data_IF_394860898584
#
_entry.id   IF_394860898584
#
_cell.length_a   1.000
_cell.length_b   1.000
_cell.length_c   1.000
_cell.angle_alpha   90.00
_cell.angle_beta   90.00
_cell.angle_gamma   90.00
#
_symmetry.space_group_name_H-M   'P 1'
#
loop_
_entity.id
_entity.type
_entity.pdbx_description
1 polymer ?
#
# COMPACT_ATOMS: atom_id res chain seq x y z
N UNK A 1 -18.34 21.61 59.79
CA UNK A 1 -18.23 22.14 57.96
C UNK A 1 -17.16 21.39 57.66
N UNK A 2 -17.51 20.71 56.29
CA UNK A 2 -16.97 19.91 55.38
C UNK A 2 -16.73 20.82 54.16
N UNK A 3 -15.19 20.83 54.00
CA UNK A 3 -15.18 21.93 52.73
C UNK A 3 -14.59 20.75 51.47
N UNK A 4 -15.67 21.16 50.30
CA UNK A 4 -15.69 20.12 48.85
C UNK A 4 -14.51 20.85 48.03
N UNK A 5 -14.19 20.15 48.02
CA UNK A 5 -12.73 20.74 46.81
C UNK A 5 -12.95 20.74 45.69
N UNK A 6 -13.56 21.28 44.57
CA UNK A 6 -13.85 21.81 43.55
C UNK A 6 -12.59 21.44 42.45
N UNK A 7 -13.07 19.91 42.53
CA UNK A 7 -12.10 18.91 40.84
C UNK A 7 -12.00 20.26 39.55
N UNK A 8 -10.57 20.56 39.17
CA UNK A 8 -10.22 21.24 38.50
C UNK A 8 -10.37 20.62 36.86
N UNK A 9 -11.42 20.79 36.19
CA UNK A 9 -11.77 20.24 34.92
C UNK A 9 -10.08 20.35 34.10
N UNK A 10 -9.62 19.62 33.83
CA UNK A 10 -8.20 19.39 33.26
C UNK A 10 -9.05 19.49 31.31
N UNK A 11 -9.32 20.74 31.32
CA UNK A 11 -9.53 21.49 29.85
C UNK A 11 -8.11 21.00 28.86
N UNK A 12 -7.94 19.94 28.56
CA UNK A 12 -6.59 19.86 27.41
C UNK A 12 -6.90 18.58 26.46
N UNK A 13 -8.29 19.00 25.42
CA UNK A 13 -8.50 18.91 24.32
C UNK A 13 -7.76 19.48 23.26
N UNK A 14 -7.86 18.99 22.18
CA UNK A 14 -7.20 19.50 20.76
C UNK A 14 -8.20 20.57 20.54
N UNK A 15 -9.57 20.97 20.90
CA UNK A 15 -10.13 22.04 20.90
C UNK A 15 -10.02 22.99 21.27
N UNK A 16 -8.75 23.21 22.60
CA UNK A 16 -8.53 23.97 23.72
C UNK A 16 -7.06 24.77 22.69
N UNK A 17 -6.75 24.89 21.90
CA UNK A 17 -5.53 25.15 21.58
C UNK A 17 -5.89 25.80 20.28
N UNK A 18 -7.06 25.58 19.24
CA UNK A 18 -6.93 26.02 18.38
C UNK A 18 -7.10 28.01 18.30
N UNK A 19 -7.45 28.35 19.45
CA UNK A 19 -7.63 29.92 19.56
C UNK A 19 -6.51 30.35 19.94
N UNK A 20 -5.11 29.79 20.42
CA UNK A 20 -3.60 30.02 20.38
C UNK A 20 -2.96 30.41 19.96
N UNK A 21 -3.18 29.77 18.52
CA UNK A 21 -2.03 29.89 17.36
C UNK A 21 -2.93 31.22 16.37
N UNK A 22 -2.56 32.25 16.58
CA UNK A 22 -2.84 33.14 15.47
C UNK A 22 -1.86 33.12 14.76
N UNK A 23 -1.76 32.26 14.13
CA UNK A 23 -0.87 32.16 12.67
C UNK A 23 -1.67 31.35 11.56
N UNK A 24 -1.44 32.69 10.34
CA UNK A 24 -2.64 32.61 9.48
C UNK A 24 -3.12 31.46 8.95
N UNK A 25 -4.03 30.68 8.80
CA UNK A 25 -4.99 29.86 8.20
C UNK A 25 -4.83 29.65 7.01
N UNK A 26 -3.64 28.69 6.76
CA UNK A 26 -3.42 28.10 5.21
C UNK A 26 -4.82 27.53 4.84
N UNK A 27 -5.85 28.34 3.87
CA UNK A 27 -7.06 27.84 3.45
C UNK A 27 -6.43 26.36 3.18
N UNK A 28 -7.06 25.28 3.54
CA UNK A 28 -7.05 23.87 2.53
C UNK A 28 -7.85 23.83 1.57
N UNK A 29 -7.14 23.79 0.53
CA UNK A 29 -7.79 23.24 -0.70
C UNK A 29 -9.27 22.29 -0.59
N UNK A 30 -10.31 22.25 -1.44
CA UNK A 30 -11.20 20.79 -0.98
C UNK A 30 -10.59 19.91 -1.80
N UNK A 31 -10.97 18.73 -0.83
CA UNK A 31 -9.98 17.30 -1.23
C UNK A 31 -10.57 16.67 -2.24
N UNK A 32 -9.75 16.59 -3.27
CA UNK A 32 -9.89 16.13 -4.36
C UNK A 32 -8.76 14.71 -5.14
N UNK A 33 -9.23 13.71 -5.63
CA UNK A 33 -8.09 13.27 -6.27
C UNK A 33 -7.54 13.69 -7.41
N UNK A 34 -5.83 13.72 -7.07
CA UNK A 34 -4.66 14.23 -7.88
C UNK A 34 -4.68 12.96 -9.19
N UNK A 35 -4.73 13.58 -10.32
CA UNK A 35 -4.39 12.92 -11.37
C UNK A 35 -3.16 13.40 -12.26
N UNK A 36 -2.39 12.64 -12.03
CA UNK A 36 -0.60 12.85 -13.17
C UNK A 36 -1.46 13.26 -14.32
N UNK A 37 -0.70 14.18 -14.81
CA UNK A 37 -1.47 14.57 -16.21
C UNK A 37 0.22 14.79 -16.99
N UNK A 38 0.80 14.50 -16.69
CA UNK A 38 2.29 14.53 -17.38
C UNK A 38 2.46 12.75 -17.78
N UNK A 39 3.15 12.85 -18.27
CA UNK A 39 3.58 11.18 -19.04
C UNK A 39 4.54 11.12 -17.89
N UNK A 40 4.47 9.77 -17.58
CA UNK A 40 5.44 9.19 -16.51
C UNK A 40 6.82 8.80 -17.34
N UNK A 41 7.94 9.13 -16.27
CA UNK A 41 9.15 9.13 -16.88
C UNK A 41 9.96 7.34 -16.77
N UNK A 42 9.68 7.32 -18.20
CA UNK A 42 10.21 5.74 -17.97
C UNK A 42 11.81 5.87 -18.37
N UNK A 43 12.65 5.62 -17.72
CA UNK A 43 14.55 5.41 -17.61
C UNK A 43 14.92 4.50 -17.87
N UNK A 44 14.06 3.20 -18.00
CA UNK A 44 14.40 2.56 -18.93
C UNK A 44 13.66 2.15 -19.70
N UNK A 45 15.01 1.42 -21.57
CA UNK A 45 13.89 0.78 -22.29
C UNK A 45 13.30 -0.05 -22.40
N UNK A 46 12.78 -0.54 -22.77
CA UNK A 46 11.49 -2.12 -23.22
C UNK A 46 13.02 -3.45 -23.00
N UNK A 47 14.00 -3.04 -23.86
CA UNK A 47 15.00 -4.11 -23.47
C UNK A 47 15.46 -3.90 -22.07
N UNK A 48 15.42 -3.16 -21.79
CA UNK A 48 16.42 -3.07 -19.77
C UNK A 48 14.64 -3.84 -18.93
N UNK A 49 13.47 -3.28 -19.35
CA UNK A 49 12.22 -3.96 -18.27
C UNK A 49 12.08 -5.70 -18.55
N UNK A 50 11.87 -5.90 -19.91
CA UNK A 50 12.30 -7.04 -20.30
C UNK A 50 13.62 -8.17 -19.86
N UNK A 51 14.62 -7.44 -19.62
CA UNK A 51 15.84 -8.07 -18.39
C UNK A 51 15.57 -8.35 -17.29
N UNK A 52 14.97 -7.16 -16.28
CA UNK A 52 14.68 -7.17 -15.41
C UNK A 52 13.48 -8.51 -15.31
N UNK A 53 12.39 -8.21 -15.92
CA UNK A 53 11.42 -9.16 -15.84
C UNK A 53 11.84 -11.01 -16.02
N UNK A 54 13.06 -11.09 -17.54
CA UNK A 54 12.99 -12.55 -17.40
C UNK A 54 14.23 -13.03 -16.18
N UNK A 55 14.91 -12.05 -15.71
CA UNK A 55 15.68 -12.45 -14.67
C UNK A 55 14.80 -12.65 -13.29
N UNK A 56 13.71 -11.90 -13.22
CA UNK A 56 12.81 -12.49 -11.92
C UNK A 56 12.24 -13.52 -12.20
N UNK A 57 11.89 -13.96 -13.40
CA UNK A 57 11.40 -15.48 -13.56
C UNK A 57 12.15 -16.46 -13.42
N UNK A 58 13.71 -16.01 -13.85
CA UNK A 58 14.85 -16.86 -13.97
C UNK A 58 14.97 -17.48 -11.63
N UNK A 59 14.66 -16.76 -11.24
CA UNK A 59 15.34 -16.08 -9.34
C UNK A 59 14.08 -17.10 -9.14
N UNK A 60 12.51 -17.17 -9.39
CA UNK A 60 11.31 -17.53 -8.96
C UNK A 60 11.22 -18.94 -9.51
N UNK A 61 12.15 -19.47 -10.72
CA UNK A 61 11.91 -21.05 -10.88
C UNK A 61 12.94 -21.49 -10.71
N UNK A 62 14.08 -21.02 -10.59
CA UNK A 62 15.66 -21.93 -10.63
C UNK A 62 16.18 -21.62 -8.75
N UNK A 63 16.41 -20.61 -8.56
CA UNK A 63 15.98 -20.31 -6.91
C UNK A 63 15.23 -20.38 -6.10
N UNK A 64 13.88 -19.76 -6.35
CA UNK A 64 13.14 -19.80 -5.23
C UNK A 64 13.05 -18.93 -4.06
N UNK A 65 12.09 -19.08 -3.46
CA UNK A 65 11.81 -18.16 -2.30
C UNK A 65 11.78 -18.73 -1.11
N UNK A 66 12.30 -18.72 0.19
CA UNK A 66 12.18 -18.98 1.75
C UNK A 66 10.42 -18.51 1.51
N UNK A 67 9.23 -19.67 2.05
CA UNK A 67 8.48 -19.79 2.73
C UNK A 67 8.39 -20.13 4.71
N UNK A 68 8.54 -19.33 5.20
CA UNK A 68 8.30 -20.27 6.72
C UNK A 68 7.13 -20.46 7.45
N UNK A 69 5.65 -19.80 6.84
CA UNK A 69 4.39 -20.39 6.95
C UNK A 69 4.11 -21.62 6.11
N UNK A 70 3.98 -22.61 7.06
CA UNK A 70 3.45 -23.96 6.75
C UNK A 70 2.03 -23.84 6.11
N UNK A 71 1.02 -22.75 6.67
CA UNK A 71 -0.21 -22.88 5.34
C UNK A 71 -0.09 -22.38 4.16
N UNK A 72 0.65 -21.12 4.11
CA UNK A 72 1.30 -20.54 2.78
C UNK A 72 1.90 -21.49 2.15
N UNK A 73 3.00 -22.61 2.64
CA UNK A 73 3.38 -23.85 1.80
C UNK A 73 2.69 -24.79 1.38
N UNK A 74 1.57 -24.80 2.31
CA UNK A 74 0.44 -26.41 1.25
C UNK A 74 -0.45 -25.89 0.83
N UNK A 75 -0.65 -24.10 0.44
CA UNK A 75 -1.69 -23.81 -0.63
C UNK A 75 -0.80 -24.02 -1.80
N UNK A 76 0.73 -23.12 -1.80
CA UNK A 76 1.39 -23.71 -2.79
C UNK A 76 1.29 -25.13 -3.61
N UNK A 77 1.70 -25.47 -2.88
CA UNK A 77 1.41 -26.76 -2.72
C UNK A 77 0.81 -27.59 -3.75
N UNK A 78 -0.28 -27.04 -3.41
CA UNK A 78 -2.04 -27.73 -3.85
C UNK A 78 -2.05 -26.72 -5.51
N UNK A 79 -1.25 -25.70 -5.35
CA UNK A 79 -1.66 -24.54 -6.22
C UNK A 79 -0.15 -25.09 -7.15
N UNK A 80 0.48 -26.70 -7.36
CA UNK A 80 0.90 -26.64 -8.29
C UNK A 80 2.88 -26.48 -8.20
N UNK A 81 3.06 -25.51 -7.20
CA UNK A 81 4.30 -25.27 -7.05
C UNK A 81 5.26 -26.38 -6.49
N UNK A 82 6.61 -26.55 -6.91
CA UNK A 82 7.68 -27.07 -6.08
C UNK A 82 8.08 -26.70 -4.49
N UNK A 83 7.35 -27.02 -3.59
CA UNK A 83 8.10 -27.14 -2.16
C UNK A 83 9.12 -28.33 -1.78
N UNK A 84 10.03 -27.44 -1.77
CA UNK A 84 11.40 -28.56 -0.95
C UNK A 84 11.65 -28.04 0.96
N UNK A 85 11.10 -28.34 1.39
CA UNK A 85 11.29 -27.97 2.70
C UNK A 85 11.14 -26.56 3.15
N UNK A 86 11.52 -25.46 3.16
CA UNK A 86 11.38 -23.93 2.61
C UNK A 86 11.15 -23.39 1.91
N UNK A 87 12.28 -23.97 1.04
CA UNK A 87 12.11 -23.45 -0.17
C UNK A 87 10.95 -23.92 -0.95
N UNK A 88 10.28 -22.59 -2.17
CA UNK A 88 9.94 -23.38 -3.22
C UNK A 88 9.75 -22.34 -4.10
N UNK A 89 9.94 -23.33 -5.26
CA UNK A 89 9.98 -22.74 -6.58
C UNK A 89 8.34 -22.29 -7.60
N UNK A 90 8.61 -21.27 -8.07
CA UNK A 90 7.52 -21.15 -9.02
C UNK A 90 7.66 -21.46 -10.62
N UNK A 91 6.70 -22.12 -10.88
CA UNK A 91 7.03 -22.31 -12.63
C UNK A 91 6.35 -20.90 -13.20
N UNK A 92 6.99 -20.69 -14.37
CA UNK A 92 6.93 -19.18 -15.25
C UNK A 92 5.54 -19.32 -15.21
N UNK A 93 5.04 -19.99 -16.00
CA UNK A 93 3.68 -20.17 -16.87
C UNK A 93 2.32 -19.99 -15.81
N UNK A 94 3.09 -20.51 -14.80
CA UNK A 94 1.97 -20.34 -13.21
C UNK A 94 1.58 -18.89 -12.80
N UNK A 95 3.03 -18.35 -12.71
CA UNK A 95 3.21 -16.92 -11.76
C UNK A 95 2.64 -15.86 -13.13
N UNK A 96 2.60 -16.17 -14.48
CA UNK A 96 2.17 -15.12 -15.58
C UNK A 96 0.36 -15.26 -15.28
N UNK A 97 -0.53 -16.66 -15.10
CA UNK A 97 -1.52 -16.90 -14.76
C UNK A 97 -2.02 -15.91 -13.77
N UNK A 98 -1.42 -16.16 -12.19
CA UNK A 98 -1.63 -15.36 -11.25
C UNK A 98 -1.43 -14.34 -11.78
N UNK A 99 -0.58 -13.60 -12.36
CA UNK A 99 -0.52 -11.77 -12.71
C UNK A 99 -1.71 -11.63 -13.59
N UNK A 100 -2.30 -12.07 -14.02
CA UNK A 100 -3.05 -11.54 -14.88
C UNK A 100 -4.10 -11.56 -14.61
N UNK A 101 -4.61 -12.68 -13.60
CA UNK A 101 -5.86 -12.60 -12.68
C UNK A 101 -5.93 -11.39 -11.61
N UNK A 102 -4.76 -10.69 -11.52
CA UNK A 102 -4.98 -9.36 -10.61
C UNK A 102 -5.53 -8.42 -11.80
N UNK A 103 -6.41 -7.90 -10.69
CA UNK A 103 -7.06 -6.45 -11.75
C UNK A 103 -6.24 -5.37 -12.18
N UNK A 104 -5.86 -4.72 -13.28
CA UNK A 104 -5.22 -3.21 -13.78
C UNK A 104 -5.59 -2.28 -12.82
N UNK A 105 -6.99 -2.08 -12.07
CA UNK A 105 -7.30 -1.11 -11.43
C UNK A 105 -8.44 -1.40 -10.32
N UNK A 106 -8.31 -0.68 -9.18
CA UNK A 106 -9.23 -1.19 -8.22
C UNK A 106 -9.69 -0.27 -7.06
N UNK A 107 -10.98 -0.67 -6.89
CA UNK A 107 -11.46 0.35 -5.69
C UNK A 107 -11.28 0.29 -4.26
N UNK A 108 -10.71 1.94 -3.92
CA UNK A 108 -10.90 1.57 -2.02
C UNK A 108 -11.89 2.44 -1.87
N UNK A 109 -12.78 2.16 -0.98
CA UNK A 109 -14.06 2.30 -0.76
C UNK A 109 -13.77 2.50 0.92
N UNK A 110 -13.26 4.24 1.43
CA UNK A 110 -13.40 4.64 2.92
C UNK A 110 -14.58 4.73 3.47
N UNK A 111 -14.46 5.22 4.89
CA UNK A 111 -16.29 5.58 5.73
C UNK A 111 -16.95 6.36 4.83
N UNK A 112 -16.23 7.27 4.50
CA UNK A 112 -16.82 8.17 3.44
C UNK A 112 -17.05 7.82 2.11
N UNK A 113 -17.64 7.19 1.50
CA UNK A 113 -18.35 6.85 0.19
C UNK A 113 -17.79 8.03 -1.16
N UNK A 114 -17.73 9.44 -0.54
CA UNK A 114 -17.35 10.56 -1.48
C UNK A 114 -15.68 10.27 -1.54
N UNK A 115 -15.27 9.85 -1.08
CA UNK A 115 -13.65 10.18 -1.08
C UNK A 115 -13.73 8.45 -1.59
N UNK A 116 -13.54 8.26 -2.42
CA UNK A 116 -13.43 6.77 -2.79
C UNK A 116 -11.84 6.70 -3.84
N UNK A 117 -11.49 6.22 -3.70
CA UNK A 117 -10.07 6.30 -4.11
C UNK A 117 -10.11 4.81 -5.66
N UNK A 118 -9.43 5.35 -6.46
CA UNK A 118 -9.21 4.37 -7.78
C UNK A 118 -7.89 3.85 -7.50
N UNK A 119 -7.69 2.87 -7.13
CA UNK A 119 -5.75 2.71 -7.38
C UNK A 119 -5.69 1.95 -8.58
N UNK A 120 -4.85 2.45 -9.41
CA UNK A 120 -4.17 2.27 -10.83
C UNK A 120 -4.48 3.36 -11.62
N UNK A 121 -3.90 3.23 -12.86
CA UNK A 121 -4.04 4.44 -13.86
C UNK A 121 -2.64 4.98 -13.36
N UNK A 122 -3.35 6.37 -13.96
CA UNK A 122 -2.59 7.94 -13.72
C UNK A 122 -2.78 8.52 -12.45
N UNK A 123 -3.33 7.52 -11.13
CA UNK A 123 -3.51 7.86 -10.70
C UNK A 123 -2.47 8.21 -9.22
N UNK A 124 -1.97 9.41 -8.50
CA UNK A 124 -1.37 9.82 -7.74
C UNK A 124 -1.87 9.66 -6.09
N UNK A 125 -1.31 8.35 -5.60
CA UNK A 125 -1.56 7.65 -4.18
C UNK A 125 -0.52 8.10 -3.21
N UNK A 126 -0.49 9.16 -2.84
CA UNK A 126 0.32 9.52 -1.26
C UNK A 126 -0.04 8.09 0.02
N UNK A 127 0.78 7.84 0.14
CA UNK A 127 0.75 6.83 1.47
C UNK A 127 1.04 7.73 2.81
N UNK A 128 0.67 8.13 3.96
CA UNK A 128 1.26 8.69 4.87
C UNK A 128 2.79 7.85 5.05
N UNK A 129 3.63 9.46 5.61
CA UNK A 129 4.90 9.21 6.12
C UNK A 129 5.03 8.14 7.07
N UNK A 130 5.67 7.20 7.26
CA UNK A 130 5.48 6.26 8.67
C UNK A 130 6.87 6.39 9.54
N UNK A 131 7.44 7.90 9.45
CA UNK A 131 8.70 8.22 9.80
C UNK A 131 8.40 9.26 11.18
N UNK A 132 6.80 9.53 11.45
CA UNK A 132 6.90 10.42 12.68
C UNK A 132 6.72 9.57 14.24
#
# INVERSE_FOLDING_TARGET
>A
MTVTKSRRKRGGGRAGNAGRRGGLSILQLPWHLTTNIDMPTEPLNEEGVTAIHLGAMEILEEIGLEILNQEAKDILKKAGCLVSGENVKFDREFIMEMINKAPSNFDITPRNPEKKITVGGNCLLYTSDAAD
#
